data_IF_711802413341
#
_entry.id   IF_711802413341
#
_cell.length_a   1.000
_cell.length_b   1.000
_cell.length_c   1.000
_cell.angle_alpha   90.00
_cell.angle_beta   90.00
_cell.angle_gamma   90.00
#
_symmetry.space_group_name_H-M   'P 1'
#
loop_
_entity.id
_entity.type
_entity.pdbx_description
1 polymer ?
#
# COMPACT_ATOMS: atom_id res chain seq x y z
N UNK A 1 3.79 17.50 23.07
CA UNK A 1 4.83 17.04 22.68
C UNK A 1 4.19 15.61 22.03
N UNK A 2 4.43 16.14 20.46
CA UNK A 2 3.93 14.72 19.73
C UNK A 2 4.46 13.61 20.16
N UNK A 3 3.83 12.50 20.16
CA UNK A 3 4.49 11.23 20.49
C UNK A 3 5.25 10.29 19.22
N UNK A 4 5.64 11.18 17.90
CA UNK A 4 6.37 10.49 16.86
C UNK A 4 5.82 9.64 16.50
N UNK A 5 4.43 9.21 16.89
CA UNK A 5 3.75 7.84 15.97
C UNK A 5 2.73 8.68 15.05
N UNK A 6 2.72 8.38 13.83
CA UNK A 6 1.23 8.89 12.97
C UNK A 6 -0.03 7.80 13.48
N UNK A 7 -0.90 8.68 13.78
CA UNK A 7 -2.16 7.84 14.13
C UNK A 7 -3.20 8.35 13.49
N UNK A 8 -3.43 7.43 12.92
CA UNK A 8 -5.41 7.28 11.92
C UNK A 8 -6.10 6.28 12.66
N UNK A 9 -7.23 7.48 13.10
CA UNK A 9 -8.41 6.64 13.75
C UNK A 9 -9.92 6.80 12.82
N UNK A 10 -10.70 5.37 12.82
CA UNK A 10 -11.45 5.39 12.11
C UNK A 10 -12.89 5.35 12.77
N UNK A 11 -12.74 5.38 14.13
CA UNK A 11 -13.99 5.27 14.68
C UNK A 11 -14.24 3.65 15.33
N UNK A 12 -14.44 2.93 14.44
CA UNK A 12 -14.21 1.52 14.74
C UNK A 12 -13.08 0.75 14.96
N UNK A 13 -12.04 1.29 14.46
CA UNK A 13 -10.44 0.61 14.64
C UNK A 13 -9.53 1.95 14.41
N UNK A 14 -8.66 2.09 14.98
CA UNK A 14 -7.28 3.26 14.56
C UNK A 14 -6.28 2.31 14.47
N UNK A 15 -5.21 2.83 13.66
CA UNK A 15 -3.48 2.63 13.83
C UNK A 15 -2.36 3.60 14.82
N UNK A 16 -1.45 3.06 15.19
CA UNK A 16 -0.29 3.65 15.07
C UNK A 16 0.99 3.04 14.32
N UNK A 17 1.40 4.25 13.88
CA UNK A 17 2.85 3.84 12.72
C UNK A 17 3.98 4.60 13.57
N UNK A 18 4.60 4.21 14.07
CA UNK A 18 6.09 5.06 14.75
C UNK A 18 6.63 5.39 13.40
N UNK A 19 6.98 6.29 13.39
CA UNK A 19 7.46 7.32 12.22
C UNK A 19 8.62 8.19 12.07
N UNK A 20 8.85 8.30 14.00
CA UNK A 20 9.62 8.98 14.22
C UNK A 20 10.67 8.67 15.30
N UNK A 21 12.06 9.16 16.23
CA UNK A 21 12.44 8.39 16.83
C UNK A 21 11.73 8.36 18.44
N UNK A 22 12.15 7.44 18.92
CA UNK A 22 11.44 6.94 20.47
C UNK A 22 12.33 6.80 21.42
N UNK A 23 12.65 7.34 22.51
CA UNK A 23 13.74 6.56 23.25
C UNK A 23 13.53 6.58 24.26
N UNK A 24 12.49 6.46 24.86
CA UNK A 24 11.88 5.64 25.69
C UNK A 24 12.16 3.84 25.99
N UNK A 25 12.44 3.49 25.09
CA UNK A 25 12.36 1.85 24.77
C UNK A 25 13.73 1.07 24.51
N UNK A 26 14.81 3.05 24.64
CA UNK A 26 16.35 2.02 23.96
C UNK A 26 16.50 2.31 22.81
N UNK A 27 17.91 2.62 22.21
CA UNK A 27 18.10 3.04 20.85
C UNK A 27 17.46 1.85 19.30
N UNK A 28 18.12 0.40 19.98
CA UNK A 28 17.44 -0.53 19.50
C UNK A 28 16.09 -0.87 18.93
N UNK A 29 15.45 -0.80 20.24
CA UNK A 29 14.01 -1.25 19.96
C UNK A 29 13.53 -0.21 19.43
N UNK A 30 13.51 0.92 19.91
CA UNK A 30 13.54 2.71 18.53
C UNK A 30 13.46 2.57 17.63
N UNK A 31 14.51 1.79 17.04
CA UNK A 31 15.18 1.89 15.47
C UNK A 31 13.88 0.41 15.16
N UNK A 32 13.96 -0.39 15.86
CA UNK A 32 13.24 -1.57 15.28
C UNK A 32 11.47 -1.49 14.92
N UNK A 33 11.18 -0.43 15.80
CA UNK A 33 9.48 0.14 16.12
C UNK A 33 9.76 1.01 14.58
N UNK A 34 10.34 1.84 14.87
CA UNK A 34 10.03 2.81 13.63
C UNK A 34 9.98 2.37 11.95
N UNK A 35 9.38 2.84 11.59
CA UNK A 35 9.00 2.65 9.91
C UNK A 35 10.19 3.32 9.49
N UNK A 36 11.32 2.63 8.32
CA UNK A 36 12.13 2.82 7.74
C UNK A 36 12.46 3.46 6.20
N UNK A 37 11.56 2.69 5.80
CA UNK A 37 11.39 2.70 4.50
C UNK A 37 9.98 2.32 3.75
N UNK A 38 9.81 2.50 3.34
CA UNK A 38 8.18 2.24 2.51
C UNK A 38 8.37 1.85 0.75
N UNK A 39 7.95 0.75 0.33
CA UNK A 39 7.95 0.58 -1.43
C UNK A 39 6.22 0.59 -2.01
N UNK A 40 6.24 1.23 -2.64
CA UNK A 40 4.73 1.01 -4.30
C UNK A 40 5.40 -0.37 -4.27
N UNK A 41 3.92 -1.01 -5.31
CA UNK A 41 4.89 -2.13 -5.17
C UNK A 41 3.14 -2.58 -6.01
N UNK A 42 3.39 -3.48 -6.76
CA UNK A 42 2.06 -4.29 -8.15
C UNK A 42 2.53 -5.96 -8.12
N UNK A 43 1.57 -6.81 -8.02
CA UNK A 43 1.51 -8.35 -7.89
C UNK A 43 1.00 -8.36 -9.44
N UNK A 44 1.61 -9.04 -10.43
CA UNK A 44 1.81 -9.54 -11.40
C UNK A 44 1.41 -11.18 -11.47
N UNK A 45 0.37 -10.91 -11.93
CA UNK A 45 -0.39 -12.50 -12.62
C UNK A 45 0.07 -13.07 -13.27
N UNK A 46 -0.23 -14.17 -13.59
CA UNK A 46 0.07 -15.58 -14.29
C UNK A 46 0.40 -15.41 -16.09
N UNK A 47 -0.53 -14.14 -16.29
CA UNK A 47 -0.76 -13.70 -17.38
C UNK A 47 0.28 -12.53 -17.95
N UNK A 48 0.91 -12.32 -17.00
CA UNK A 48 2.18 -10.94 -16.96
C UNK A 48 1.23 -9.65 -16.59
N UNK A 49 -0.01 -9.74 -16.52
CA UNK A 49 -0.74 -8.26 -16.00
C UNK A 49 -0.64 -8.18 -14.49
N UNK A 50 -0.49 -6.92 -14.24
CA UNK A 50 -1.10 -6.41 -12.93
C UNK A 50 -2.64 -7.37 -12.58
N UNK A 51 -2.49 -7.16 -11.01
CA UNK A 51 -3.40 -7.90 -10.18
C UNK A 51 -3.83 -7.38 -8.95
N UNK A 52 -2.85 -6.64 -8.29
CA UNK A 52 -2.85 -5.72 -6.84
C UNK A 52 -2.03 -4.56 -6.58
N UNK A 53 -2.16 -3.68 -6.12
CA UNK A 53 -1.71 -2.85 -5.99
C UNK A 53 -1.60 -2.08 -4.94
N UNK A 54 -0.56 -1.59 -4.05
CA UNK A 54 -0.20 -1.51 -2.58
C UNK A 54 0.95 -0.44 -2.16
N UNK A 55 0.88 -0.59 -0.97
CA UNK A 55 1.94 -0.18 -0.15
C UNK A 55 2.81 -1.29 0.93
N UNK A 56 3.96 -1.15 1.10
CA UNK A 56 4.74 -1.94 2.05
C UNK A 56 5.15 -1.25 2.79
N UNK A 57 5.58 -1.30 3.93
CA UNK A 57 6.23 -0.77 5.16
C UNK A 57 6.89 -1.73 5.95
N UNK A 58 8.51 -0.90 6.22
CA UNK A 58 9.30 -2.03 6.78
C UNK A 58 10.08 -1.14 8.04
N UNK A 59 10.65 -2.20 8.35
CA UNK A 59 10.93 -1.63 10.07
C UNK A 59 12.96 -1.21 9.66
N UNK A 60 13.04 -1.00 10.95
CA UNK A 60 15.18 -0.76 11.01
C UNK A 60 15.41 -2.24 10.48
N UNK A 61 14.66 -3.20 10.49
CA UNK A 61 15.39 -4.92 10.60
C UNK A 61 14.87 -5.17 8.60
N UNK A 62 14.71 -4.21 8.43
CA UNK A 62 14.14 -4.85 7.04
C UNK A 62 12.80 -5.55 7.13
N UNK A 63 11.73 -5.63 8.07
CA UNK A 63 10.92 -6.82 8.41
C UNK A 63 9.64 -5.94 8.24
N UNK A 64 8.48 -6.41 7.14
CA UNK A 64 7.55 -6.11 6.90
C UNK A 64 6.56 -5.80 7.90
N UNK A 65 6.17 -4.54 8.55
CA UNK A 65 5.17 -4.54 9.49
C UNK A 65 4.13 -4.19 8.96
N UNK A 66 3.60 -3.31 8.05
CA UNK A 66 2.37 -3.09 7.24
C UNK A 66 2.18 -3.24 6.17
N UNK A 67 0.97 -3.39 5.45
CA UNK A 67 0.52 -3.48 3.68
C UNK A 67 -0.60 -3.18 3.81
N UNK A 68 -0.93 -1.67 3.10
CA UNK A 68 -1.85 -1.10 2.60
C UNK A 68 -2.39 -1.60 1.48
N UNK A 69 -3.36 -1.92 0.95
CA UNK A 69 -3.89 -2.11 -0.39
C UNK A 69 -4.69 -1.29 -1.17
N UNK A 70 -4.27 -0.95 -2.14
CA UNK A 70 -5.16 -0.17 -2.54
C UNK A 70 -6.48 0.11 -3.30
N UNK A 71 -7.28 0.84 -3.73
CA UNK A 71 -8.73 0.28 -4.48
C UNK A 71 -7.92 -0.54 -5.84
N UNK A 72 -9.07 -1.64 -5.79
CA UNK A 72 -8.80 -2.36 -6.63
C UNK A 72 -9.55 -2.28 -7.94
N UNK A 73 -9.40 -2.07 -9.07
CA UNK A 73 -10.21 -1.84 -10.40
C UNK A 73 -11.37 -3.21 -10.46
N UNK A 74 -10.87 -4.24 -10.20
CA UNK A 74 -12.04 -5.67 -10.48
C UNK A 74 -13.16 -5.44 -9.26
N UNK A 75 -12.68 -4.82 -7.69
CA UNK A 75 -13.39 -5.25 -6.88
C UNK A 75 -13.88 -3.86 -6.52
N UNK A 76 -15.37 -4.75 -6.11
CA UNK A 76 -15.92 -3.45 -4.93
C UNK A 76 -15.15 -3.25 -3.87
N UNK A 77 -16.18 -1.68 -3.41
CA UNK A 77 -15.46 -1.49 -1.64
C UNK A 77 -15.89 -2.74 -0.43
N UNK A 78 -16.38 -3.40 -0.98
CA UNK A 78 -16.88 -5.11 -0.30
C UNK A 78 -15.97 -5.52 -0.73
N UNK A 79 -15.14 -5.77 -1.64
CA UNK A 79 -14.07 -7.13 -2.22
C UNK A 79 -14.81 -8.06 -3.04
N UNK A 80 -16.11 -7.68 -3.57
CA UNK A 80 -16.85 -8.45 -4.60
C UNK A 80 -15.75 -8.18 -6.01
N UNK A 81 -16.40 -8.99 -6.62
CA UNK A 81 -15.68 -8.92 -7.99
C UNK A 81 -16.70 -8.54 -8.96
N UNK A 82 -16.21 -7.15 -9.54
CA UNK A 82 -16.88 -6.14 -10.49
C UNK A 82 -17.08 -7.03 -11.93
N UNK A 83 -17.93 -6.82 -12.69
CA UNK A 83 -18.16 -7.57 -13.59
C UNK A 83 -17.88 -6.56 -15.10
N UNK A 84 -17.41 -5.48 -14.99
CA UNK A 84 -16.73 -4.44 -15.66
C UNK A 84 -15.19 -3.82 -14.36
N UNK A 85 -14.63 -3.80 -15.35
CA UNK A 85 -13.09 -3.13 -14.44
C UNK A 85 -13.15 -1.42 -14.40
N UNK A 86 -12.80 -1.31 -12.99
CA UNK A 86 -13.42 0.11 -12.78
C UNK A 86 -11.64 0.96 -12.97
N UNK A 87 -11.06 0.94 -13.61
CA UNK A 87 -9.72 1.76 -13.50
C UNK A 87 -9.66 3.65 -13.31
N UNK A 88 -10.69 3.97 -12.55
CA UNK A 88 -10.21 5.24 -11.59
C UNK A 88 -10.26 4.81 -10.86
N UNK A 89 -10.31 4.01 -10.23
CA UNK A 89 -9.57 3.13 -8.99
C UNK A 89 -8.29 3.05 -8.48
N UNK A 90 -7.31 3.27 -9.99
CA UNK A 90 -5.95 3.05 -9.91
C UNK A 90 -5.40 5.25 -9.60
N UNK A 91 -6.34 6.06 -9.40
CA UNK A 91 -5.91 7.35 -8.96
C UNK A 91 -5.22 7.64 -7.86
N UNK A 92 -5.29 6.40 -6.63
CA UNK A 92 -4.26 7.06 -5.63
C UNK A 92 -3.19 6.37 -6.54
N UNK A 93 -2.96 5.10 -6.77
CA UNK A 93 -1.67 4.50 -6.95
C UNK A 93 -0.81 5.54 -7.87
N UNK A 94 -1.36 6.12 -8.84
CA UNK A 94 -0.87 7.13 -10.00
C UNK A 94 -0.82 8.37 -8.86
N UNK A 95 -1.73 8.48 -8.64
CA UNK A 95 -0.86 9.85 -7.75
C UNK A 95 0.01 9.61 -6.91
N UNK A 96 0.22 8.94 -6.11
CA UNK A 96 1.61 8.38 -4.94
C UNK A 96 2.87 7.77 -5.97
N UNK A 97 2.59 7.36 -6.90
CA UNK A 97 3.64 6.91 -8.08
C UNK A 97 4.05 8.85 -8.59
N UNK A 98 3.36 9.37 -8.73
CA UNK A 98 3.91 10.89 -9.50
C UNK A 98 4.29 11.69 -7.85
N UNK A 99 3.87 11.73 -6.97
CA UNK A 99 4.37 12.23 -6.31
C UNK A 99 5.56 12.10 -5.63
N UNK A 100 5.73 10.65 -5.17
CA UNK A 100 6.76 10.25 -4.34
C UNK A 100 8.13 9.20 -5.50
N UNK A 101 7.69 8.94 -6.55
CA UNK A 101 8.97 8.21 -7.33
C UNK A 101 9.37 8.97 -8.64
N UNK A 102 8.11 10.17 -8.96
CA UNK A 102 8.09 11.01 -10.29
C UNK A 102 8.18 10.12 -11.39
N UNK A 103 7.34 9.17 -11.28
CA UNK A 103 7.02 8.44 -11.89
C UNK A 103 5.79 8.55 -12.97
N UNK A 104 5.28 8.51 -14.15
CA UNK A 104 4.00 8.83 -14.68
C UNK A 104 3.38 7.50 -14.63
N UNK A 105 1.93 7.64 -14.80
CA UNK A 105 0.89 6.60 -15.43
C UNK A 105 1.75 5.42 -15.90
N UNK A 106 1.40 4.13 -15.27
CA UNK A 106 2.39 3.33 -16.63
C UNK A 106 1.06 2.53 -17.24
N UNK A 107 0.66 2.41 -18.25
CA UNK A 107 0.11 1.85 -19.00
C UNK A 107 -0.44 -0.03 -19.01
N UNK A 108 0.58 -0.40 -18.23
CA UNK A 108 0.57 -1.80 -17.38
C UNK A 108 -0.48 -2.10 -17.06
N UNK A 109 -0.78 -0.73 -15.82
CA UNK A 109 -1.77 -0.84 -15.11
C UNK A 109 -2.89 -0.84 -15.22
N UNK A 110 -2.97 -1.09 -16.78
CA UNK A 110 -4.76 -1.06 -17.16
C UNK A 110 -4.62 -2.50 -18.37
N UNK A 111 -4.17 -3.63 -18.61
CA UNK A 111 -4.51 -4.03 -19.40
C UNK A 111 -4.70 -5.46 -18.55
N UNK A 112 -4.71 -5.73 -17.29
CA UNK A 112 -5.55 -6.96 -16.85
C UNK A 112 -6.86 -6.73 -17.08
N UNK A 113 -7.25 -8.00 -17.33
CA UNK A 113 -8.32 -8.86 -17.20
C UNK A 113 -9.68 -9.19 -16.17
N UNK A 114 -8.45 -8.30 -15.05
CA UNK A 114 -9.13 -9.06 -13.59
C UNK A 114 -8.72 -10.62 -12.73
N UNK A 115 -9.63 -11.06 -12.02
CA UNK A 115 -9.59 -12.53 -11.22
C UNK A 115 -10.42 -13.04 -11.91
N UNK A 116 -10.84 -13.25 -13.25
CA UNK A 116 -11.75 -13.91 -14.14
C UNK A 116 -10.85 -14.80 -14.36
N UNK A 117 -10.86 -16.52 -14.18
CA UNK A 117 -10.02 -17.44 -14.59
C UNK A 117 -10.52 -17.66 -15.85
N UNK A 118 -10.47 -17.48 -17.29
CA UNK A 118 -10.77 -18.40 -18.22
C UNK A 118 -11.00 -19.58 -17.93
N UNK A 119 -12.40 -19.93 -18.14
CA UNK A 119 -12.69 -21.18 -17.89
C UNK A 119 -12.35 -22.56 -18.77
#
# INVERSE_FOLDING_TARGET
MNDRYATVDFGAWHFHLCIGEHTASGPELGRIRRCSHTELYRSIGSDGSPVSWGIRLFNGRDEQMMTVLLPNPFLTDRQEILDTPDFTRLNAWDALRARFLSLPDDPLDRTSKGFKHSG
#
